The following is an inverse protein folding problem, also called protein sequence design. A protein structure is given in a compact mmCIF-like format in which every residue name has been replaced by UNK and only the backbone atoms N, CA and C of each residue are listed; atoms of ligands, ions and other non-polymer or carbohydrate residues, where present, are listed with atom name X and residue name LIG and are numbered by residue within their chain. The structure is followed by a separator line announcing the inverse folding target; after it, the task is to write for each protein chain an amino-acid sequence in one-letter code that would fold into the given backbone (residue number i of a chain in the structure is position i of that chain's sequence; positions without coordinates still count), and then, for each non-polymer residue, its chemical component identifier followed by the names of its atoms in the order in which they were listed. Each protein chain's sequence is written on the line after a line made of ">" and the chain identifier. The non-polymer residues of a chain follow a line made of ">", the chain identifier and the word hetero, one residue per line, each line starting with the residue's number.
data_IF_511678235166
#
_entry.id   IF_511678235166
#
_cell.length_a   1.000
_cell.length_b   1.000
_cell.length_c   1.000
_cell.angle_alpha   90.00
_cell.angle_beta   90.00
_cell.angle_gamma   90.00
#
_symmetry.space_group_name_H-M   'P 1'
#
loop_
_entity.id
_entity.type
_entity.pdbx_description
1 polymer ?
#
# COMPACT_ATOMS: atom_id res chain seq x y z
N UNK A 1 -21.48 24.52 6.46
CA UNK A 1 -21.10 24.07 5.46
C UNK A 1 -19.95 23.31 5.68
N UNK A 2 -19.53 22.52 6.97
CA UNK A 2 -18.27 21.65 7.37
C UNK A 2 -18.99 20.22 6.57
N UNK A 3 -19.77 20.08 6.70
CA UNK A 3 -20.20 18.39 6.28
C UNK A 3 -19.83 17.16 4.71
N UNK A 4 -20.00 18.51 4.01
CA UNK A 4 -19.90 17.85 2.61
C UNK A 4 -18.20 17.62 2.31
N UNK A 5 -17.01 19.06 2.95
CA UNK A 5 -15.80 18.16 2.81
C UNK A 5 -15.42 17.15 3.31
N UNK A 6 -15.96 16.79 4.61
CA UNK A 6 -15.43 15.42 5.41
C UNK A 6 -16.26 14.25 4.45
N UNK A 7 -16.97 14.24 3.78
CA UNK A 7 -17.42 12.81 3.27
C UNK A 7 -16.17 12.60 1.71
N UNK A 8 -16.51 13.86 0.92
CA UNK A 8 -15.31 13.87 -0.14
C UNK A 8 -14.18 12.88 0.18
N UNK A 9 -13.48 13.41 1.61
CA UNK A 9 -12.12 13.19 1.88
C UNK A 9 -12.31 11.87 2.49
N UNK A 10 -13.19 11.00 2.95
CA UNK A 10 -13.29 9.66 3.75
C UNK A 10 -13.54 8.84 2.14
N UNK A 11 -14.86 9.23 1.54
CA UNK A 11 -14.23 9.01 -0.22
C UNK A 11 -13.15 8.37 -0.85
N UNK A 12 -12.50 9.78 -0.96
CA UNK A 12 -11.27 10.02 -1.26
C UNK A 12 -9.73 9.04 -1.18
N UNK A 13 -9.87 8.79 0.70
CA UNK A 13 -9.07 8.16 1.16
C UNK A 13 -9.12 6.78 1.05
N UNK A 14 -11.00 6.08 1.02
CA UNK A 14 -11.01 4.71 0.60
C UNK A 14 -10.94 4.14 -0.37
N UNK A 15 -10.42 4.60 -1.45
CA UNK A 15 -10.35 4.60 -3.20
C UNK A 15 -8.78 4.89 -3.21
N UNK A 16 -8.07 5.42 -2.36
CA UNK A 16 -6.53 5.24 -2.32
C UNK A 16 -6.01 4.37 -1.71
N UNK A 17 -7.08 3.67 -0.62
CA UNK A 17 -6.46 2.72 -0.16
C UNK A 17 -6.35 1.28 -0.97
N UNK A 18 -7.54 1.60 -1.50
CA UNK A 18 -7.77 -0.01 -2.30
C UNK A 18 -7.16 0.30 -3.57
N UNK A 19 -6.61 1.63 -4.34
CA UNK A 19 -5.70 1.38 -5.06
C UNK A 19 -4.16 0.78 -5.00
N UNK A 20 -3.36 1.39 -3.62
CA UNK A 20 -2.06 1.40 -3.24
C UNK A 20 -2.27 0.05 -3.16
N UNK A 21 -3.29 -0.92 -2.34
CA UNK A 21 -2.98 -2.58 -2.41
C UNK A 21 -3.05 -3.27 -3.54
N UNK A 22 -3.83 -2.86 -4.28
CA UNK A 22 -4.18 -3.50 -5.46
C UNK A 22 -3.41 -3.42 -6.76
N UNK A 23 -2.29 -2.01 -6.61
CA UNK A 23 -0.90 -1.96 -7.12
C UNK A 23 0.21 -3.06 -6.74
N UNK A 24 -0.25 -3.08 -5.41
CA UNK A 24 1.15 -3.63 -4.30
C UNK A 24 0.98 -5.05 -5.40
N UNK A 25 -0.32 -5.61 -5.37
CA UNK A 25 -0.64 -6.98 -5.61
C UNK A 25 -0.24 -7.20 -7.03
N UNK A 26 -0.43 -6.19 -8.44
CA UNK A 26 -0.04 -6.49 -9.39
C UNK A 26 1.64 -6.36 -9.71
N UNK A 27 2.00 -5.33 -8.63
CA UNK A 27 3.48 -5.62 -9.01
C UNK A 27 3.95 -6.91 -8.47
N UNK A 28 3.49 -7.59 -7.56
CA UNK A 28 4.01 -8.70 -7.49
C UNK A 28 3.79 -10.15 -7.90
N UNK A 29 2.28 -9.94 -9.05
CA UNK A 29 2.20 -10.58 -10.06
C UNK A 29 2.78 -10.82 -11.08
N UNK A 30 3.79 -9.59 -11.29
CA UNK A 30 4.04 -9.36 -12.59
C UNK A 30 5.64 -9.96 -12.38
N UNK A 31 5.91 -10.68 -11.42
CA UNK A 31 7.79 -11.14 -10.83
C UNK A 31 8.73 -10.72 -10.88
N UNK A 32 8.48 -8.99 -11.59
CA UNK A 32 9.89 -8.26 -11.12
C UNK A 32 10.27 -7.71 -9.78
N UNK A 33 9.53 -8.27 -8.82
CA UNK A 33 9.80 -8.09 -7.20
C UNK A 33 9.03 -8.75 -6.32
N UNK A 34 9.82 -9.45 -5.84
CA UNK A 34 9.31 -10.18 -4.28
C UNK A 34 8.40 -8.83 -3.61
N UNK A 35 7.32 -10.16 -2.91
CA UNK A 35 7.36 -9.43 -1.89
C UNK A 35 7.92 -8.44 -0.47
N UNK A 36 8.89 -9.20 -0.17
CA UNK A 36 10.10 -9.11 0.72
C UNK A 36 10.95 -7.29 0.37
N UNK A 37 10.99 -6.97 -0.93
CA UNK A 37 11.19 -5.97 -1.60
C UNK A 37 10.45 -4.72 -1.42
N UNK A 38 9.25 -5.13 -1.64
CA UNK A 38 7.86 -4.24 -1.53
C UNK A 38 7.80 -4.27 0.23
N UNK A 39 7.82 -4.75 0.97
CA UNK A 39 8.04 -4.95 2.53
C UNK A 39 9.68 -4.30 3.35
N UNK A 40 10.24 -4.23 2.40
CA UNK A 40 11.70 -3.58 2.78
C UNK A 40 11.45 -1.93 2.40
N UNK A 41 10.90 -1.86 1.22
CA UNK A 41 10.34 -0.27 1.01
C UNK A 41 9.40 0.44 1.89
N UNK A 42 8.28 -0.54 2.38
CA UNK A 42 7.49 -0.12 3.16
C UNK A 42 7.53 0.37 4.66
N UNK A 43 8.82 -0.58 4.71
CA UNK A 43 9.73 -0.42 6.22
C UNK A 43 10.65 0.85 6.21
N UNK A 44 11.36 1.16 5.15
CA UNK A 44 12.16 2.01 5.15
C UNK A 44 11.38 3.76 4.81
N UNK A 45 10.01 3.55 4.84
CA UNK A 45 9.27 4.58 4.77
C UNK A 45 8.97 5.03 6.07
N UNK A 46 8.82 3.90 7.02
CA UNK A 46 8.45 4.02 8.30
C UNK A 46 7.72 3.48 9.00
N UNK A 47 6.89 2.23 7.97
CA UNK A 47 5.89 1.21 7.83
C UNK A 47 6.51 0.17 9.01
N UNK A 48 5.28 -0.09 9.85
CA UNK A 48 5.57 -0.63 11.41
C UNK A 48 5.17 -1.87 10.79
N UNK A 49 5.19 -3.18 10.56
CA UNK A 49 4.76 -4.31 10.56
C UNK A 49 5.45 -5.88 10.36
N UNK A 50 5.59 -7.09 10.59
CA UNK A 50 6.25 -8.06 10.64
C UNK A 50 5.73 -8.41 9.35
N UNK A 51 7.12 -8.84 8.43
CA UNK A 51 7.10 -9.39 6.91
C UNK A 51 6.01 -10.70 6.78
N UNK A 52 5.41 -11.15 7.63
CA UNK A 52 4.50 -12.12 7.96
C UNK A 52 2.73 -11.54 8.12
N UNK A 53 2.61 -10.35 8.75
CA UNK A 53 1.58 -9.55 8.66
C UNK A 53 1.79 -8.77 7.44
N UNK A 54 2.61 -8.30 7.06
CA UNK A 54 2.75 -7.72 5.78
C UNK A 54 2.13 -8.50 4.47
N UNK A 55 2.37 -9.98 4.38
CA UNK A 55 2.23 -10.99 3.78
C UNK A 55 0.67 -10.63 3.48
N UNK A 56 0.39 -11.39 5.00
CA UNK A 56 -1.37 -11.19 4.99
C UNK A 56 -1.78 -10.26 5.14
N UNK A 57 -1.78 -8.85 4.75
CA UNK A 57 -2.08 -7.87 4.70
C UNK A 57 -2.32 -7.71 2.98
N UNK A 58 -1.17 -7.74 2.60
CA UNK A 58 -1.57 -8.00 0.71
C UNK A 58 -2.29 -8.65 0.49
N UNK A 59 -2.85 -9.95 1.20
CA UNK A 59 -3.48 -10.74 0.60
C UNK A 59 -4.57 -11.05 1.25
N UNK A 60 -5.34 -9.73 1.61
CA UNK A 60 -6.67 -9.52 1.76
C UNK A 60 -6.58 -10.32 3.34
N UNK A 61 -6.18 -10.99 3.98
CA UNK A 61 -6.61 -11.72 5.38
C UNK A 61 -6.34 -11.15 6.85
N UNK A 62 -5.50 -9.96 6.32
CA UNK A 62 -5.29 -8.53 7.12
C UNK A 62 -6.07 -7.44 6.78
N UNK A 63 -6.80 -6.74 7.89
CA UNK A 63 -7.79 -5.70 7.34
C UNK A 63 -6.63 -4.12 6.93
N UNK A 64 -7.13 -3.14 6.00
CA UNK A 64 -6.48 -2.11 5.84
C UNK A 64 -5.75 -1.08 7.10
N UNK A 65 -7.15 -1.34 8.10
CA UNK A 65 -6.78 0.00 9.21
C UNK A 65 -5.48 -0.31 10.03
N UNK A 66 -5.09 -1.40 10.40
CA UNK A 66 -3.79 -2.16 10.62
C UNK A 66 -2.62 -1.26 10.27
N UNK A 67 -2.45 -1.44 8.48
CA UNK A 67 -1.58 -0.90 7.99
C UNK A 67 -1.31 1.00 8.12
N UNK A 68 -0.37 1.26 7.17
CA UNK A 68 0.26 2.77 7.17
C UNK A 68 -0.15 2.50 5.41
N UNK A 69 -1.43 3.15 5.01
CA UNK A 69 -1.44 2.81 3.33
C UNK A 69 -1.03 4.54 2.95
N UNK A 70 -0.70 5.39 3.83
CA UNK A 70 -0.16 6.44 2.68
C UNK A 70 1.33 6.28 2.67
N UNK A 71 2.18 5.49 3.61
CA UNK A 71 3.43 4.36 3.60
C UNK A 71 3.31 3.71 2.35
N UNK A 72 2.59 2.72 1.99
CA UNK A 72 2.54 1.38 1.40
C UNK A 72 2.18 2.23 -0.26
N UNK A 73 1.44 3.50 -0.05
CA UNK A 73 1.35 4.45 -1.54
C UNK A 73 2.56 4.97 -2.08
N UNK A 74 3.60 5.28 -0.93
CA UNK A 74 4.85 5.81 -1.22
C UNK A 74 5.95 4.54 -2.12
N UNK A 75 5.88 3.48 -1.36
CA UNK A 75 6.58 2.22 -1.35
C UNK A 75 5.94 1.84 -2.87
N UNK A 76 4.91 1.55 -2.69
CA UNK A 76 4.80 1.09 -4.49
C UNK A 76 4.94 1.84 -5.73
N UNK A 77 4.64 3.29 -5.32
CA UNK A 77 4.91 4.03 -6.28
C UNK A 77 7.03 4.00 -6.53
N UNK A 78 7.88 4.28 -5.53
CA UNK A 78 9.38 4.03 -5.91
C UNK A 78 8.99 2.83 -6.26
N UNK A 79 8.89 1.50 -6.14
CA UNK A 79 9.15 0.61 -6.59
C UNK A 79 8.37 0.17 -8.03
N UNK A 80 7.32 0.73 -8.58
CA UNK A 80 6.65 1.33 -9.92
C UNK A 80 7.63 2.09 -10.80
N UNK A 81 8.62 3.01 -10.07
CA UNK A 81 9.43 3.84 -11.32
C UNK A 81 11.26 3.11 -11.22
N UNK A 82 11.46 2.29 -10.25
CA UNK A 82 12.49 1.47 -10.16
C UNK A 82 12.23 0.29 -11.53
N UNK A 83 11.38 -0.06 -11.68
CA UNK A 83 10.96 -0.66 -12.94
C UNK A 83 10.99 -0.39 -14.28
N UNK A 84 11.32 0.79 -14.37
CA UNK A 84 11.24 1.21 -15.76
C UNK A 84 12.71 1.91 -16.48
N UNK A 85 13.12 1.69 -14.94
CA UNK A 85 14.77 2.31 -15.43
C UNK A 85 15.46 1.12 -15.96
#
# INVERSE_FOLDING_TARGET
>A
MATALVGDREQKQGLVMDDARHTARDLLRRKDRGLIDLWIMYWNHGGRCHPFEFDAFVHNVLPAAWFDMDVLAVAVEELAVENIA
#
